data_IF_988091993734
#
_entry.id   IF_988091993734
#
_cell.length_a   1.000
_cell.length_b   1.000
_cell.length_c   1.000
_cell.angle_alpha   90.00
_cell.angle_beta   90.00
_cell.angle_gamma   90.00
#
_symmetry.space_group_name_H-M   'P 1'
#
loop_
_entity.id
_entity.type
_entity.pdbx_description
1 polymer ?
#
# COMPACT_ATOMS: atom_id res chain seq x y z
N UNK A 1 -2.38 0.71 -13.32
CA UNK A 1 -2.59 2.22 -12.28
C UNK A 1 -3.35 1.50 -10.92
N UNK A 2 -2.81 2.12 -10.33
CA UNK A 2 -3.40 2.14 -8.80
C UNK A 2 -4.18 3.51 -8.76
N UNK A 3 -4.77 4.14 -7.46
CA UNK A 3 -4.90 5.30 -7.46
C UNK A 3 -4.58 6.67 -8.16
N UNK A 4 -3.60 6.54 -8.79
CA UNK A 4 -3.36 7.71 -9.72
C UNK A 4 -2.49 8.52 -8.90
N UNK A 5 -2.54 8.85 -7.66
CA UNK A 5 -2.57 9.91 -6.61
C UNK A 5 -1.11 10.84 -6.81
N UNK A 6 -0.15 9.90 -7.01
CA UNK A 6 1.70 9.82 -7.13
C UNK A 6 1.74 10.20 -8.94
N UNK A 7 0.73 9.41 -10.08
CA UNK A 7 1.12 9.16 -10.74
C UNK A 7 0.53 10.48 -12.13
N UNK A 8 -0.80 10.85 -11.40
CA UNK A 8 -1.43 11.64 -12.69
C UNK A 8 -1.08 12.39 -12.51
N UNK A 9 -0.12 13.55 -13.50
CA UNK A 9 0.37 14.65 -13.30
C UNK A 9 0.21 14.61 -14.73
N UNK A 10 0.06 16.51 -15.31
CA UNK A 10 0.43 16.56 -16.91
C UNK A 10 2.02 16.35 -17.40
N UNK A 11 1.96 15.26 -18.26
CA UNK A 11 2.83 15.38 -18.69
C UNK A 11 3.46 14.99 -20.45
N UNK A 12 3.90 15.37 -21.27
CA UNK A 12 4.53 15.27 -22.51
C UNK A 12 4.42 14.02 -23.08
N UNK A 13 5.00 13.39 -22.22
CA UNK A 13 5.49 11.21 -22.74
C UNK A 13 4.25 11.43 -22.52
N UNK A 14 4.32 10.13 -23.61
CA UNK A 14 3.48 8.52 -24.22
C UNK A 14 3.58 7.98 -22.89
N UNK A 15 2.76 7.41 -22.14
CA UNK A 15 2.88 6.35 -21.40
C UNK A 15 1.53 5.28 -21.36
N UNK A 16 1.93 4.06 -21.20
CA UNK A 16 0.72 3.07 -20.99
C UNK A 16 0.89 2.89 -19.87
N UNK A 17 -0.67 2.63 -19.30
CA UNK A 17 -1.16 2.44 -18.25
C UNK A 17 -1.96 1.19 -18.45
N UNK A 18 -1.56 0.24 -17.59
CA UNK A 18 -2.29 -1.00 -17.09
C UNK A 18 -2.55 -0.96 -15.93
N UNK A 19 -4.42 -0.93 -15.70
CA UNK A 19 -5.08 -1.00 -14.51
C UNK A 19 -5.35 -1.82 -13.39
N UNK A 20 -5.18 -1.69 -12.57
CA UNK A 20 -5.02 -3.04 -11.29
C UNK A 20 -6.45 -3.10 -10.64
N UNK A 21 -6.86 -2.06 -10.95
CA UNK A 21 -7.89 -2.22 -9.82
C UNK A 21 -8.97 -3.29 -9.58
N UNK A 22 -9.35 -3.79 -10.58
CA UNK A 22 -10.74 -4.86 -10.81
C UNK A 22 -9.01 -6.73 -10.48
N UNK A 23 -8.07 -6.79 -10.30
CA UNK A 23 -7.83 -7.68 -10.08
C UNK A 23 -7.71 -8.50 -8.21
N UNK A 24 -8.45 -7.57 -7.54
CA UNK A 24 -8.82 -8.57 -6.50
C UNK A 24 -7.72 -7.80 -5.50
N UNK A 25 -6.42 -7.54 -5.53
CA UNK A 25 -5.43 -7.20 -4.75
C UNK A 25 -5.35 -6.24 -3.47
N UNK A 26 -6.42 -5.66 -3.65
CA UNK A 26 -6.88 -4.46 -1.90
C UNK A 26 -7.57 -5.61 -0.62
N UNK A 27 -6.67 -6.27 -0.35
CA UNK A 27 -6.90 -7.61 1.21
C UNK A 27 -6.29 -7.19 2.38
N UNK A 28 -6.49 -7.55 3.07
CA UNK A 28 -6.02 -7.74 4.46
C UNK A 28 -5.89 -9.54 4.92
N UNK A 29 -4.85 -9.84 5.12
CA UNK A 29 -5.54 -11.28 5.86
C UNK A 29 -4.20 -11.51 6.89
N UNK A 30 -4.89 -11.73 8.28
CA UNK A 30 -4.33 -12.01 8.93
C UNK A 30 -3.59 -13.04 9.01
N UNK A 31 -1.84 -13.85 9.39
CA UNK A 31 -1.16 -15.05 9.61
C UNK A 31 -0.99 -15.26 11.32
N UNK A 32 -0.09 -16.13 11.59
CA UNK A 32 -0.02 -16.53 12.72
C UNK A 32 0.38 -15.48 13.40
N UNK A 33 2.01 -14.63 12.78
CA UNK A 33 2.73 -13.74 13.22
C UNK A 33 3.02 -12.40 12.35
N UNK A 34 2.43 -11.95 11.16
CA UNK A 34 2.63 -11.40 10.61
C UNK A 34 0.71 -11.36 9.70
N UNK A 35 0.98 -9.59 8.87
CA UNK A 35 -0.27 -9.41 8.12
C UNK A 35 0.03 -9.44 7.18
N UNK A 36 -0.83 -10.30 5.94
CA UNK A 36 -0.83 -9.76 4.31
C UNK A 36 -1.44 -8.47 4.04
N UNK A 37 -1.04 -7.54 3.38
CA UNK A 37 -1.49 -5.93 3.14
C UNK A 37 -1.36 -6.47 1.48
N UNK A 38 -2.58 -6.17 0.81
CA UNK A 38 -2.85 -6.05 -0.43
C UNK A 38 -2.21 -5.20 -1.38
N UNK A 39 -1.77 -4.89 -2.51
CA UNK A 39 -1.01 -4.10 -3.18
C UNK A 39 -1.49 -2.86 -3.32
N UNK A 40 -3.05 -3.46 -4.01
CA UNK A 40 -4.15 -2.05 -4.14
C UNK A 40 -5.02 -1.85 -2.98
N UNK A 41 -4.79 -2.28 -1.30
CA UNK A 41 -5.22 -1.73 -0.48
C UNK A 41 -5.40 -0.43 -0.37
N UNK A 42 -6.32 0.66 0.18
CA UNK A 42 -6.23 1.69 0.28
C UNK A 42 -5.80 2.14 1.62
N UNK A 43 -4.54 2.87 1.53
CA UNK A 43 -4.41 3.92 3.14
C UNK A 43 -5.49 3.97 3.81
N UNK A 44 -6.85 4.46 3.40
CA UNK A 44 -8.08 4.95 4.33
C UNK A 44 -8.61 3.23 4.65
N UNK A 45 -8.88 2.29 4.36
CA UNK A 45 -8.97 1.07 4.61
C UNK A 45 -8.48 0.32 4.97
N UNK A 46 -6.71 0.15 5.21
CA UNK A 46 -5.59 -0.30 6.31
C UNK A 46 -6.11 0.60 7.67
N UNK A 47 -6.03 2.00 7.53
CA UNK A 47 -6.27 3.11 8.59
C UNK A 47 -7.63 2.70 9.43
N UNK A 48 -8.85 2.04 8.76
CA UNK A 48 -9.93 2.28 9.38
C UNK A 48 -10.05 0.63 9.94
N UNK A 49 -8.94 -0.51 9.07
CA UNK A 49 -8.45 -1.55 9.87
C UNK A 49 -7.89 -1.74 11.30
N UNK A 50 -7.23 -0.66 11.23
CA UNK A 50 -6.14 -0.19 12.77
C UNK A 50 -7.23 0.22 13.57
N UNK A 51 -8.33 1.03 13.31
CA UNK A 51 -8.97 1.90 14.11
C UNK A 51 -10.25 0.88 14.81
N UNK A 52 -10.87 -0.56 14.21
CA UNK A 52 -11.83 -0.86 14.42
C UNK A 52 -10.84 -2.19 14.93
N UNK A 53 -9.91 -2.57 14.68
CA UNK A 53 -9.13 -3.46 15.73
C UNK A 53 -8.45 -3.30 16.92
N UNK A 54 -9.55 -4.43 17.60
CA UNK A 54 -8.73 -4.32 19.27
C UNK A 54 -7.65 -5.27 19.89
N UNK A 55 -6.76 -4.66 19.25
CA UNK A 55 -5.71 -5.27 19.34
C UNK A 55 -4.58 -4.96 20.85
N UNK A 56 -4.39 -6.12 21.72
CA UNK A 56 -3.39 -5.78 23.03
C UNK A 56 -1.71 -4.96 23.29
N UNK A 57 -1.61 -4.43 21.80
CA UNK A 57 -1.19 -3.75 22.20
C UNK A 57 -1.10 -2.44 21.41
N UNK A 58 -1.55 -1.22 22.12
CA UNK A 58 -2.21 0.01 21.92
C UNK A 58 -1.11 0.73 21.15
N UNK A 59 -0.16 0.86 22.08
CA UNK A 59 0.99 1.74 21.87
C UNK A 59 1.31 1.82 20.12
N UNK A 60 1.88 0.69 20.09
CA UNK A 60 2.46 0.27 18.31
C UNK A 60 1.03 0.87 17.23
N UNK A 61 -0.51 0.38 17.85
CA UNK A 61 -1.49 0.43 17.10
C UNK A 61 -1.58 2.04 16.93
N UNK A 62 -1.63 3.15 17.55
CA UNK A 62 -1.29 4.38 18.00
C UNK A 62 -0.49 4.95 16.94
N UNK A 63 0.97 3.98 17.11
CA UNK A 63 2.28 5.35 16.38
C UNK A 63 1.58 4.76 14.72
N UNK A 64 1.28 3.71 14.60
CA UNK A 64 1.19 3.30 13.10
C UNK A 64 -0.17 4.15 12.45
N UNK A 65 -1.02 4.14 13.00
CA UNK A 65 -2.47 4.86 12.73
C UNK A 65 -1.51 6.35 12.75
N UNK A 66 -1.39 7.19 13.50
CA UNK A 66 -0.34 8.27 12.90
C UNK A 66 0.57 8.38 12.42
N UNK A 67 1.28 7.57 11.46
CA UNK A 67 2.12 7.96 10.91
C UNK A 67 1.15 7.34 9.46
N UNK A 68 -0.01 6.62 9.50
CA UNK A 68 -0.91 6.63 8.25
C UNK A 68 -1.48 7.99 7.92
N UNK A 69 -1.89 8.66 8.94
CA UNK A 69 -2.56 10.25 9.01
C UNK A 69 -1.93 11.07 8.73
N UNK A 70 -0.53 10.94 9.05
CA UNK A 70 0.58 12.17 8.19
C UNK A 70 0.97 11.90 7.11
N UNK A 71 1.17 10.59 6.19
CA UNK A 71 1.46 10.29 5.04
C UNK A 71 0.81 11.34 4.18
N UNK A 72 -0.90 11.03 3.76
CA UNK A 72 -1.96 11.63 3.33
C UNK A 72 -2.72 12.24 3.94
N UNK A 73 -3.61 13.41 2.98
CA UNK A 73 -4.81 13.77 3.98
C UNK A 73 -5.96 12.58 3.78
N UNK A 74 -7.04 13.33 4.11
CA UNK A 74 -8.53 12.11 4.19
C UNK A 74 -8.86 11.82 2.67
N UNK A 75 -8.94 13.04 1.76
CA UNK A 75 -9.55 12.06 0.41
C UNK A 75 -8.37 11.69 -0.65
N UNK A 76 -6.98 11.82 -0.04
CA UNK A 76 -5.66 11.13 -0.99
C UNK A 76 -5.46 10.13 -0.20
N UNK A 77 -5.90 9.55 0.94
CA UNK A 77 -5.98 8.17 1.63
C UNK A 77 -7.26 7.43 1.00
N UNK A 78 -8.43 7.82 0.14
CA UNK A 78 -9.32 7.06 -0.06
C UNK A 78 -8.87 6.29 -1.79
N UNK A 79 -7.48 6.79 -2.16
CA UNK A 79 -7.27 6.34 -3.70
C UNK A 79 -5.86 6.02 -3.66
N UNK A 80 -4.77 6.58 -2.71
CA UNK A 80 -3.67 6.23 -2.54
C UNK A 80 -3.36 4.40 -1.56
N UNK A 81 -3.38 3.38 -2.31
CA UNK A 81 -2.58 2.14 -2.22
C UNK A 81 -1.35 2.32 -1.02
N UNK A 82 -1.34 0.84 -0.54
CA UNK A 82 -0.38 0.67 0.30
C UNK A 82 1.17 0.55 -0.61
N UNK A 83 1.12 0.22 -1.86
CA UNK A 83 1.92 -0.29 -2.48
C UNK A 83 2.34 1.14 -3.32
N UNK A 84 1.28 1.44 -4.29
CA UNK A 84 1.66 2.63 -5.01
C UNK A 84 2.28 4.16 -3.50
N UNK A 85 1.80 3.75 -2.82
CA UNK A 85 2.59 4.54 -2.01
C UNK A 85 4.31 4.41 -1.07
N UNK A 86 4.50 3.41 -0.96
CA UNK A 86 5.82 2.93 -0.64
C UNK A 86 6.77 2.61 -2.11
N UNK A 87 6.07 2.43 -3.45
CA UNK A 87 7.27 2.83 -4.51
C UNK A 87 7.43 4.43 -4.74
N UNK A 88 6.57 5.06 -4.80
CA UNK A 88 6.49 6.32 -4.92
C UNK A 88 7.02 7.13 -3.93
N UNK A 89 7.45 6.36 -2.84
CA UNK A 89 8.03 7.27 -1.56
C UNK A 89 9.11 7.84 -1.41
N UNK A 90 9.25 8.94 -0.95
CA UNK A 90 10.16 9.99 -0.62
C UNK A 90 11.12 9.59 0.94
N UNK A 91 11.83 10.36 0.58
CA UNK A 91 12.66 10.06 2.27
C UNK A 91 11.61 10.60 3.47
N UNK A 92 10.56 11.51 3.17
CA UNK A 92 9.69 11.94 4.11
C UNK A 92 8.20 11.34 4.56
N UNK A 93 7.96 10.11 3.75
CA UNK A 93 7.23 9.57 3.76
C UNK A 93 7.07 8.42 5.29
N UNK A 94 6.12 8.91 6.23
CA UNK A 94 5.80 8.48 7.78
C UNK A 94 5.77 6.90 7.47
N UNK A 95 4.23 6.49 6.78
CA UNK A 95 4.28 5.55 6.39
C UNK A 95 5.30 4.16 5.97
N UNK A 96 6.08 4.84 4.91
CA UNK A 96 7.20 4.06 4.31
C UNK A 96 8.09 3.81 6.15
N UNK A 97 8.73 4.91 6.69
CA UNK A 97 9.38 4.93 7.83
C UNK A 97 8.57 3.91 8.65
N UNK A 98 7.63 3.76 8.66
CA UNK A 98 6.65 2.43 9.93
C UNK A 98 7.22 1.89 9.05
N UNK A 99 7.18 1.41 7.61
CA UNK A 99 7.06 -0.24 7.37
C UNK A 99 8.29 -0.42 7.12
N UNK A 100 9.65 -0.05 7.48
CA UNK A 100 10.85 -0.34 7.76
C UNK A 100 11.18 -0.73 9.14
N UNK A 101 10.45 0.19 10.08
CA UNK A 101 10.70 -0.03 11.49
C UNK A 101 10.12 -1.04 12.21
N UNK A 102 8.92 -1.73 11.68
CA UNK A 102 8.35 -3.07 11.77
C UNK A 102 9.15 -4.19 10.61
N UNK A 103 9.99 -4.48 10.10
CA UNK A 103 10.82 -5.26 9.04
C UNK A 103 9.73 -5.57 8.34
N UNK A 104 8.62 -4.76 7.48
CA UNK A 104 7.85 -5.29 6.49
C UNK A 104 8.88 -5.83 5.40
N UNK A 105 7.85 -6.95 4.81
CA UNK A 105 8.71 -7.48 3.48
C UNK A 105 7.92 -6.92 2.56
N UNK A 106 8.45 -6.89 1.14
CA UNK A 106 7.77 -6.87 0.00
C UNK A 106 8.05 -7.88 -1.16
N UNK A 107 6.71 -8.62 -1.13
CA UNK A 107 7.01 -9.68 -2.59
C UNK A 107 6.62 -8.96 -3.39
N UNK A 108 7.34 -8.56 -4.68
CA UNK A 108 6.94 -8.94 -5.82
C UNK A 108 7.07 -9.89 -6.85
N UNK A 109 6.15 -10.02 -7.71
CA UNK A 109 5.75 -10.73 -8.67
C UNK A 109 5.90 -10.28 -9.95
N UNK A 110 6.83 -11.06 -10.70
CA UNK A 110 6.58 -10.58 -12.21
C UNK A 110 6.14 -11.99 -13.09
N UNK A 111 5.78 -12.01 -14.28
CA UNK A 111 5.68 -12.88 -14.94
C UNK A 111 7.06 -13.66 -15.21
N UNK A 112 7.30 -15.03 -14.77
CA UNK A 112 8.45 -15.77 -15.26
C UNK A 112 7.92 -15.80 -16.59
N UNK A 113 8.67 -15.83 -17.96
CA UNK A 113 8.75 -16.67 -18.85
C UNK A 113 8.07 -18.01 -18.69
N UNK A 114 6.66 -18.42 -18.74
CA UNK A 114 6.33 -19.71 -19.40
C UNK A 114 7.24 -19.89 -20.51
N UNK A 115 7.94 -21.04 -20.28
CA UNK A 115 8.34 -21.61 -21.50
C UNK A 115 7.62 -22.09 -22.79
N UNK A 116 7.74 -21.74 -24.03
CA UNK A 116 7.45 -21.54 -25.44
C UNK A 116 7.09 -23.09 -25.15
N UNK A 117 5.95 -23.52 -25.09
CA UNK A 117 5.48 -25.16 -25.84
C UNK A 117 5.41 -25.40 -26.86
N UNK A 118 6.37 -25.87 -27.70
CA UNK A 118 6.17 -26.29 -28.72
C UNK A 118 5.21 -26.95 -29.76
#
# INVERSE_FOLDING_TARGET
MAGGSALNRPSAEAVAAVDLQSLGLGTISKRANYLDLGAMLTLQTLLDFFLSSVADDHVFQEAFIKAIRHEATYNLRQVATVAGTLISAGGRSPFTTAMLAMDASIRIVSASKRAEVE
#
